data_IF_751212446557
#
_entry.id   IF_751212446557
#
_cell.length_a   1.000
_cell.length_b   1.000
_cell.length_c   1.000
_cell.angle_alpha   90.00
_cell.angle_beta   90.00
_cell.angle_gamma   90.00
#
_symmetry.space_group_name_H-M   'P 1'
#
loop_
_entity.id
_entity.type
_entity.pdbx_description
1 polymer ?
#
# COMPACT_ATOMS: atom_id res chain seq x y z
N UNK A 1 70.41 14.71 15.32
CA UNK A 1 71.02 14.67 13.94
C UNK A 1 70.41 13.87 13.45
N UNK A 2 69.61 14.11 12.29
CA UNK A 2 69.38 14.92 11.10
C UNK A 2 68.37 14.52 10.53
N UNK A 3 67.04 15.65 10.38
CA UNK A 3 66.68 16.29 9.35
C UNK A 3 66.49 15.97 8.10
N UNK A 4 65.28 15.96 7.83
CA UNK A 4 64.55 16.72 6.77
C UNK A 4 64.46 15.77 5.40
N UNK A 5 62.62 15.88 4.82
CA UNK A 5 62.36 17.01 3.96
C UNK A 5 61.16 16.24 3.82
N UNK A 6 60.54 17.18 3.83
CA UNK A 6 59.23 17.89 3.53
C UNK A 6 58.77 17.47 1.64
N UNK A 7 58.31 16.82 0.93
CA UNK A 7 57.72 17.20 -0.43
C UNK A 7 56.63 16.97 -0.65
N UNK A 8 55.43 17.96 -1.10
CA UNK A 8 54.62 17.80 -1.67
C UNK A 8 54.73 17.28 -3.05
N UNK A 9 53.70 16.47 -3.78
CA UNK A 9 54.04 16.88 -5.44
C UNK A 9 52.44 17.29 -5.06
N UNK A 10 51.96 18.42 -6.40
CA UNK A 10 51.08 19.37 -7.19
C UNK A 10 50.19 18.49 -7.91
N UNK A 11 49.12 19.51 -7.39
CA UNK A 11 47.54 19.34 -7.26
C UNK A 11 47.63 19.24 -9.24
N UNK A 12 46.97 18.38 -10.06
CA UNK A 12 46.22 19.07 -11.61
C UNK A 12 45.23 18.38 -11.24
N UNK A 13 44.65 19.57 -11.36
CA UNK A 13 42.89 19.82 -12.11
C UNK A 13 42.86 19.17 -13.64
N UNK A 14 41.88 18.77 -13.91
CA UNK A 14 41.93 19.15 -15.35
C UNK A 14 40.34 19.89 -15.67
N UNK A 15 40.35 21.06 -16.67
CA UNK A 15 39.47 21.81 -16.38
C UNK A 15 38.21 21.12 -17.65
N UNK A 16 37.29 21.83 -16.85
CA UNK A 16 35.91 21.75 -17.43
C UNK A 16 36.02 22.30 -19.06
N UNK A 17 35.27 21.52 -19.69
CA UNK A 17 34.90 22.50 -20.67
C UNK A 17 33.55 23.06 -21.35
N UNK A 18 33.44 24.18 -21.08
CA UNK A 18 31.66 24.76 -21.40
C UNK A 18 31.24 24.36 -22.37
N UNK A 19 29.64 24.23 -22.06
CA UNK A 19 28.80 23.80 -23.27
C UNK A 19 28.57 25.30 -23.55
N UNK A 20 28.18 24.95 -24.83
CA UNK A 20 27.64 26.45 -25.70
C UNK A 20 25.87 26.11 -25.99
N UNK A 21 25.31 27.42 -25.24
CA UNK A 21 24.12 27.91 -25.10
C UNK A 21 23.79 27.91 -27.13
N UNK A 22 22.41 27.30 -27.54
CA UNK A 22 22.18 27.63 -28.67
C UNK A 22 20.90 27.17 -28.67
N UNK A 23 20.07 28.16 -28.42
CA UNK A 23 18.35 28.14 -28.17
C UNK A 23 18.36 28.31 -30.70
N UNK A 24 17.43 27.70 -30.84
CA UNK A 24 16.62 28.22 -32.02
C UNK A 24 14.85 28.65 -31.53
N UNK A 25 14.52 29.87 -31.57
CA UNK A 25 13.49 29.91 -31.88
C UNK A 25 12.62 29.93 -32.84
N UNK A 26 11.30 29.27 -32.84
CA UNK A 26 10.00 30.25 -33.57
C UNK A 26 10.29 29.32 -35.33
N UNK A 27 9.16 28.78 -35.50
CA UNK A 27 7.98 29.24 -36.40
C UNK A 27 6.91 28.01 -36.13
N UNK A 28 6.01 28.90 -35.97
CA UNK A 28 4.31 28.26 -36.48
C UNK A 28 4.24 28.89 -37.85
N UNK A 29 3.50 28.21 -39.07
CA UNK A 29 2.86 28.21 -39.85
C UNK A 29 0.98 27.85 -39.35
N UNK A 30 0.75 28.58 -39.48
CA UNK A 30 -0.89 29.01 -39.33
C UNK A 30 -1.49 28.98 -40.87
N UNK A 31 -2.97 27.75 -40.93
CA UNK A 31 -2.92 28.26 -42.24
C UNK A 31 -4.39 27.08 -41.79
N UNK A 32 -5.57 27.06 -41.14
CA UNK A 32 -6.78 27.74 -41.99
C UNK A 32 -7.31 26.29 -43.14
N UNK A 33 -8.95 26.38 -42.35
CA UNK A 33 -9.99 26.46 -43.09
C UNK A 33 -10.36 24.70 -43.41
N UNK A 34 -11.81 25.13 -43.10
CA UNK A 34 -12.83 24.71 -43.44
C UNK A 34 -13.39 22.84 -42.57
N UNK A 35 -14.43 23.54 -42.02
CA UNK A 35 -15.82 22.43 -41.73
C UNK A 35 -16.33 22.10 -43.01
N UNK A 36 -16.85 21.16 -43.30
CA UNK A 36 -18.45 21.15 -43.39
C UNK A 36 -19.35 20.40 -42.79
N UNK A 37 -20.62 21.33 -42.86
CA UNK A 37 -21.65 21.16 -41.87
C UNK A 37 -22.54 20.09 -42.64
N UNK A 38 -23.85 20.27 -41.96
CA UNK A 38 -24.83 19.58 -41.50
C UNK A 38 -25.00 17.75 -42.69
N UNK A 39 -26.16 17.37 -42.26
CA UNK A 39 -27.68 18.14 -42.62
C UNK A 39 -28.46 17.92 -41.29
N UNK A 40 -28.94 19.15 -40.93
CA UNK A 40 -30.50 19.16 -39.79
C UNK A 40 -31.66 18.11 -40.45
N UNK A 41 -31.97 17.08 -39.61
CA UNK A 41 -33.63 16.52 -39.79
C UNK A 41 -34.21 16.98 -39.02
N UNK A 42 -35.02 18.46 -39.19
CA UNK A 42 -36.67 18.47 -38.53
C UNK A 42 -37.36 17.34 -38.55
N UNK A 43 -37.57 16.80 -37.51
CA UNK A 43 -39.39 16.87 -37.24
C UNK A 43 -40.20 17.78 -36.44
N UNK A 44 -40.92 18.03 -37.17
CA UNK A 44 -42.64 18.69 -37.18
C UNK A 44 -43.17 18.23 -35.34
N UNK A 45 -43.36 19.48 -35.06
CA UNK A 45 -44.86 19.39 -34.30
C UNK A 45 -46.21 19.38 -34.90
N UNK A 46 -46.63 18.05 -34.52
CA UNK A 46 -47.99 18.22 -34.74
C UNK A 46 -48.89 18.79 -33.60
N UNK A 47 -49.86 19.22 -34.25
CA UNK A 47 -50.58 20.34 -33.23
C UNK A 47 -51.67 19.03 -32.52
N UNK A 48 -52.28 18.93 -31.47
CA UNK A 48 -53.18 18.45 -30.72
C UNK A 48 -54.54 19.58 -30.24
N UNK A 49 -55.53 19.56 -30.44
CA UNK A 49 -56.70 20.77 -30.34
C UNK A 49 -57.19 20.64 -28.81
N UNK A 50 -57.03 21.58 -28.56
CA UNK A 50 -58.25 21.70 -26.81
C UNK A 50 -59.38 21.35 -27.31
N UNK A 51 -59.91 20.24 -26.28
CA UNK A 51 -61.77 20.24 -26.17
C UNK A 51 -61.70 20.15 -24.63
N UNK A 52 -62.44 21.23 -23.87
CA UNK A 52 -63.20 21.31 -22.83
C UNK A 52 -64.09 20.52 -22.55
N UNK A 53 -64.66 20.46 -21.33
CA UNK A 53 -65.78 19.25 -21.16
C UNK A 53 -65.68 19.01 -19.43
N UNK A 54 -66.09 20.17 -18.88
CA UNK A 54 -66.56 19.79 -17.70
C UNK A 54 -67.93 18.86 -17.64
N UNK A 55 -67.43 17.78 -16.16
CA UNK A 55 -68.52 16.82 -16.04
C UNK A 55 -68.16 16.51 -14.42
N UNK A 56 -68.97 17.02 -13.18
CA UNK A 56 -69.45 16.70 -12.31
C UNK A 56 -69.80 15.47 -11.91
N UNK A 57 -69.02 14.16 -11.28
CA UNK A 57 -69.07 13.19 -10.77
C UNK A 57 -69.10 13.10 -9.04
N UNK A 58 -69.98 12.71 -8.32
CA UNK A 58 -70.49 13.01 -6.99
C UNK A 58 -69.10 11.71 -6.05
N UNK A 59 -68.81 12.66 -4.84
CA UNK A 59 -67.74 11.73 -3.97
C UNK A 59 -67.92 10.63 -3.48
N UNK A 60 -66.96 10.00 -3.57
CA UNK A 60 -66.66 8.73 -2.77
C UNK A 60 -65.56 9.18 -1.47
N UNK A 61 -65.82 7.78 -0.82
CA UNK A 61 -64.89 8.25 0.55
C UNK A 61 -64.17 8.27 0.74
N UNK A 62 -63.11 9.34 1.65
CA UNK A 62 -61.98 9.62 1.72
C UNK A 62 -61.09 8.23 3.00
N UNK A 63 -60.64 7.41 2.08
CA UNK A 63 -59.88 6.11 3.21
C UNK A 63 -58.91 7.27 3.43
N UNK A 64 -58.70 7.25 4.55
CA UNK A 64 -57.46 7.70 5.36
C UNK A 64 -56.37 7.05 5.15
N UNK A 65 -55.45 6.98 4.12
CA UNK A 65 -54.22 6.48 4.08
C UNK A 65 -53.00 7.37 5.23
N UNK A 66 -53.15 5.59 5.89
CA UNK A 66 -52.33 5.67 7.01
C UNK A 66 -50.70 6.17 6.58
N UNK A 67 -50.07 7.31 6.78
CA UNK A 67 -49.03 7.66 6.11
C UNK A 67 -47.56 6.75 6.27
N UNK A 68 -46.95 5.30 6.30
CA UNK A 68 -45.89 5.06 6.78
C UNK A 68 -44.68 5.05 5.78
N UNK A 69 -44.41 6.35 5.87
CA UNK A 69 -43.56 6.90 5.20
C UNK A 69 -41.92 6.27 5.34
N UNK A 70 -41.77 5.86 3.93
CA UNK A 70 -40.23 4.51 4.53
C UNK A 70 -38.97 5.34 3.99
N UNK A 71 -38.96 6.46 4.79
CA UNK A 71 -38.00 7.28 4.80
C UNK A 71 -37.19 6.56 6.08
N UNK A 72 -35.90 5.83 5.82
CA UNK A 72 -35.61 4.78 7.00
C UNK A 72 -34.90 5.85 7.94
N UNK A 73 -35.15 5.12 9.20
CA UNK A 73 -35.10 5.89 10.83
C UNK A 73 -33.46 6.42 10.69
N UNK A 74 -33.34 7.02 10.59
CA UNK A 74 -31.90 7.95 11.14
C UNK A 74 -31.47 7.22 12.28
N UNK A 75 -30.44 6.34 12.65
CA UNK A 75 -30.10 5.92 13.51
C UNK A 75 -30.05 6.90 14.72
N UNK A 76 -31.00 6.65 16.09
CA UNK A 76 -30.51 7.63 16.95
C UNK A 76 -29.16 7.78 17.25
N UNK A 77 -29.19 9.68 17.73
CA UNK A 77 -27.85 9.46 18.78
C UNK A 77 -27.13 8.27 19.75
N UNK A 78 -26.32 7.95 19.92
CA UNK A 78 -25.89 6.89 20.40
C UNK A 78 -25.82 7.65 21.65
N UNK A 79 -26.17 6.97 22.85
CA UNK A 79 -26.78 7.44 24.02
C UNK A 79 -25.17 7.64 24.57
N UNK A 80 -25.12 9.12 25.08
CA UNK A 80 -23.67 9.56 25.51
C UNK A 80 -23.07 8.25 26.63
N UNK A 81 -24.02 7.65 27.38
CA UNK A 81 -23.58 6.59 28.39
C UNK A 81 -23.12 4.98 28.05
N UNK A 82 -23.36 4.91 26.44
CA UNK A 82 -23.00 3.68 26.01
C UNK A 82 -21.70 3.60 25.29
N UNK A 83 -21.40 4.60 25.15
CA UNK A 83 -19.80 5.49 24.78
C UNK A 83 -19.07 5.00 26.29
N UNK A 84 -19.55 5.35 27.42
CA UNK A 84 -18.48 4.66 28.39
C UNK A 84 -18.80 3.65 28.70
N UNK A 85 -19.34 2.30 28.36
CA UNK A 85 -19.52 0.83 27.95
C UNK A 85 -18.67 0.19 27.27
N UNK A 86 -17.80 1.04 26.43
CA UNK A 86 -16.57 0.61 25.52
C UNK A 86 -15.66 -0.25 26.27
N UNK A 87 -15.59 -1.49 26.01
CA UNK A 87 -14.48 -2.23 26.73
C UNK A 87 -13.36 -0.99 27.04
N UNK A 88 -12.07 -0.97 27.89
CA UNK A 88 -11.23 -0.46 27.98
C UNK A 88 -10.12 -1.81 27.27
N UNK A 89 -9.67 -0.52 26.06
CA UNK A 89 -8.30 -1.82 25.33
C UNK A 89 -7.25 -1.84 26.78
N UNK A 90 -7.00 -3.00 27.18
CA UNK A 90 -5.53 -3.27 27.90
C UNK A 90 -4.04 -2.72 26.75
N UNK A 91 -4.27 -1.91 27.24
CA UNK A 91 -2.68 -1.13 27.20
C UNK A 91 -2.05 -1.37 27.74
N UNK A 92 -0.93 -2.01 27.24
CA UNK A 92 1.10 -2.74 27.36
C UNK A 92 1.35 -1.55 28.27
N UNK A 93 2.15 -1.97 29.45
CA UNK A 93 3.18 -1.03 29.67
C UNK A 93 4.16 -0.85 29.06
N UNK A 94 4.38 0.90 29.15
CA UNK A 94 5.65 1.30 28.48
C UNK A 94 6.98 1.45 29.16
N UNK A 95 8.17 0.98 29.09
CA UNK A 95 9.15 1.47 29.89
C UNK A 95 9.60 2.49 30.11
N UNK A 96 10.26 2.89 30.90
CA UNK A 96 10.70 4.56 31.63
C UNK A 96 11.39 4.97 30.53
N UNK A 97 12.52 4.38 30.06
CA UNK A 97 13.34 4.44 29.26
C UNK A 97 12.98 5.60 27.42
N UNK A 98 11.83 4.28 27.53
CA UNK A 98 11.05 4.71 25.79
C UNK A 98 10.08 6.30 26.11
N UNK A 99 10.85 6.99 25.13
CA UNK A 99 10.20 8.67 25.21
C UNK A 99 9.55 9.06 24.24
N UNK A 100 9.80 8.11 23.01
CA UNK A 100 8.51 8.38 21.52
C UNK A 100 9.73 9.35 21.05
N UNK A 101 11.16 9.72 21.33
CA UNK A 101 11.52 10.23 20.85
C UNK A 101 13.10 9.62 19.19
N UNK A 102 12.93 8.66 19.60
CA UNK A 102 13.84 7.34 18.78
C UNK A 102 12.80 7.08 17.68
N UNK A 103 11.61 7.61 17.01
CA UNK A 103 10.84 7.46 15.86
C UNK A 103 11.32 7.87 14.95
N UNK A 104 11.25 7.85 13.66
CA UNK A 104 11.85 8.47 12.25
C UNK A 104 10.83 10.22 12.00
N UNK A 105 11.71 11.19 12.03
CA UNK A 105 11.48 12.70 11.95
C UNK A 105 9.93 12.50 10.79
N UNK A 106 10.04 12.19 9.70
CA UNK A 106 8.34 11.77 9.12
C UNK A 106 7.39 11.49 9.83
N UNK A 107 7.67 10.56 10.66
CA UNK A 107 6.41 10.06 11.19
C UNK A 107 6.13 10.54 12.42
N UNK A 108 6.80 11.26 13.01
CA UNK A 108 6.53 12.33 14.20
C UNK A 108 6.01 13.50 13.76
N UNK A 109 6.34 13.86 12.48
CA UNK A 109 5.68 15.16 11.80
C UNK A 109 3.92 14.81 11.69
N UNK A 110 3.47 13.55 11.24
CA UNK A 110 2.53 13.17 11.28
C UNK A 110 1.47 13.30 12.82
N UNK A 111 2.55 12.67 14.18
CA UNK A 111 1.88 12.89 15.21
C UNK A 111 1.68 14.15 15.39
N UNK A 112 2.19 15.51 15.05
CA UNK A 112 2.28 17.15 15.17
C UNK A 112 0.14 17.24 15.07
N UNK A 113 -0.27 16.87 14.39
CA UNK A 113 -1.38 16.98 14.15
C UNK A 113 -2.53 16.33 15.42
N UNK A 114 -1.81 15.59 16.03
CA UNK A 114 -2.36 15.29 17.77
C UNK A 114 -2.27 16.73 19.20
N UNK A 115 -2.80 16.42 19.66
CA UNK A 115 -2.82 17.23 21.36
C UNK A 115 -1.42 16.58 21.85
N UNK A 116 -0.02 17.60 22.37
CA UNK A 116 0.82 17.09 22.25
C UNK A 116 1.09 15.71 23.71
N UNK A 117 0.14 15.82 24.61
CA UNK A 117 -0.26 14.32 25.59
C UNK A 117 -0.68 13.11 24.57
N UNK A 118 -1.73 13.26 23.65
CA UNK A 118 -1.99 12.35 22.94
C UNK A 118 -0.31 11.82 22.00
N UNK A 119 0.08 12.70 21.15
CA UNK A 119 1.12 12.79 20.47
C UNK A 119 2.34 11.85 21.10
N UNK A 120 2.84 12.43 22.79
CA UNK A 120 3.42 11.60 23.82
C UNK A 120 2.91 10.02 23.84
N UNK A 121 1.75 9.82 24.05
CA UNK A 121 1.16 8.38 24.30
C UNK A 121 1.29 7.59 22.94
N UNK A 122 1.24 8.17 22.10
CA UNK A 122 1.01 7.34 20.39
C UNK A 122 2.66 6.98 20.38
N UNK A 123 3.88 7.93 19.90
CA UNK A 123 4.99 8.47 19.83
C UNK A 123 5.40 6.94 21.02
N UNK A 124 5.41 7.12 22.01
CA UNK A 124 6.18 5.85 23.26
C UNK A 124 5.35 4.56 22.83
N UNK A 125 4.26 4.37 21.97
CA UNK A 125 3.69 2.88 21.65
C UNK A 125 3.97 2.46 20.50
N UNK A 126 4.28 3.49 19.54
CA UNK A 126 5.31 2.91 18.37
C UNK A 126 6.41 3.02 18.27
N UNK A 127 7.09 3.70 19.46
CA UNK A 127 8.41 2.90 19.35
C UNK A 127 8.40 1.98 20.15
N UNK A 128 7.51 1.40 21.21
CA UNK A 128 7.67 -0.37 21.62
C UNK A 128 7.44 -1.06 20.98
N UNK A 129 6.53 -0.61 19.54
CA UNK A 129 5.80 -1.46 18.40
C UNK A 129 7.74 -1.92 17.49
N UNK A 130 7.53 -1.14 17.27
CA UNK A 130 9.13 -0.73 16.60
C UNK A 130 10.52 -1.82 16.86
N UNK A 131 10.41 -1.71 18.51
CA UNK A 131 11.52 -2.44 19.43
C UNK A 131 11.24 -3.49 18.94
N UNK A 132 9.84 -4.07 19.96
CA UNK A 132 9.23 -5.47 19.34
C UNK A 132 8.90 -6.08 19.02
N UNK A 133 8.95 -5.35 17.30
CA UNK A 133 8.82 -6.16 16.07
C UNK A 133 9.44 -7.66 15.78
N UNK A 134 10.62 -7.46 15.94
CA UNK A 134 10.75 -9.09 15.84
C UNK A 134 11.42 -9.94 16.37
N UNK A 135 11.32 -9.51 18.45
CA UNK A 135 11.57 -9.83 19.26
C UNK A 135 10.19 -10.58 19.83
N UNK A 136 9.32 -10.03 19.91
CA UNK A 136 7.83 -9.86 20.21
C UNK A 136 6.91 -9.63 19.13
N UNK A 137 6.86 -10.01 18.84
CA UNK A 137 5.55 -9.61 17.62
C UNK A 137 3.87 -9.41 18.23
N UNK A 138 3.72 -10.31 19.66
CA UNK A 138 2.81 -10.16 19.84
C UNK A 138 2.63 -8.67 20.86
N UNK A 139 3.70 -8.92 21.49
CA UNK A 139 4.06 -7.57 22.25
C UNK A 139 3.43 -6.15 21.61
N UNK A 140 4.36 -6.32 20.44
CA UNK A 140 4.50 -5.29 19.29
C UNK A 140 2.47 -4.89 18.69
N UNK A 141 2.35 -5.73 18.63
CA UNK A 141 0.82 -6.09 18.17
C UNK A 141 0.28 -5.43 19.26
N UNK A 142 -0.14 -5.36 20.81
CA UNK A 142 -0.58 -4.83 21.39
C UNK A 142 -0.45 -3.04 21.62
N UNK A 143 1.02 -3.18 21.13
CA UNK A 143 1.41 -1.70 21.33
C UNK A 143 0.93 -0.82 20.05
N UNK A 144 0.60 -1.44 18.84
CA UNK A 144 0.32 -1.56 17.71
C UNK A 144 -1.46 -0.95 17.53
N UNK A 145 -2.05 -1.25 18.39
CA UNK A 145 -3.48 -1.85 18.92
C UNK A 145 -3.79 -0.70 19.85
N UNK A 146 -3.03 -0.09 20.73
CA UNK A 146 -2.96 1.16 21.84
C UNK A 146 -2.34 2.31 21.00
N UNK A 147 -1.91 2.49 20.10
CA UNK A 147 -1.55 3.35 19.32
C UNK A 147 -2.50 3.97 18.45
N UNK A 148 -3.42 2.47 17.81
CA UNK A 148 -4.48 2.79 16.88
C UNK A 148 -5.69 3.39 17.88
N UNK A 149 -6.08 3.03 18.97
CA UNK A 149 -6.58 3.48 20.00
C UNK A 149 -7.05 4.90 20.38
N UNK A 150 -5.91 5.26 20.68
CA UNK A 150 -5.29 6.67 20.85
C UNK A 150 -5.18 8.28 19.30
N UNK A 151 -5.09 7.51 17.89
CA UNK A 151 -4.68 8.11 16.98
C UNK A 151 -4.99 7.17 15.68
N UNK A 152 -5.75 6.19 15.62
CA UNK A 152 -6.72 5.28 14.67
C UNK A 152 -7.20 6.36 13.59
N UNK A 153 -7.39 7.61 13.64
CA UNK A 153 -7.21 9.06 12.54
C UNK A 153 -6.20 9.14 11.62
N UNK A 154 -5.20 8.70 11.99
CA UNK A 154 -3.63 9.12 11.13
C UNK A 154 -3.69 7.33 10.00
N UNK A 155 -3.49 7.82 9.24
CA UNK A 155 -3.10 6.53 8.06
C UNK A 155 -1.73 5.83 8.66
N UNK A 156 -0.25 6.40 8.79
CA UNK A 156 0.70 6.07 9.48
C UNK A 156 0.57 5.16 10.61
N UNK A 157 -0.53 5.58 11.54
CA UNK A 157 -1.07 4.65 12.91
C UNK A 157 -1.28 3.38 12.31
N UNK A 158 -2.27 3.35 11.54
CA UNK A 158 -3.07 2.28 11.12
C UNK A 158 -1.83 1.56 10.30
N UNK A 159 -1.53 2.11 9.41
CA UNK A 159 -0.41 1.43 8.89
C UNK A 159 0.68 0.22 9.58
N UNK A 160 1.37 1.17 11.10
CA UNK A 160 1.82 0.57 12.07
C UNK A 160 1.47 -0.47 12.40
N UNK A 161 -0.03 -0.18 12.96
CA UNK A 161 -0.91 -1.30 13.73
C UNK A 161 -0.99 -2.61 12.92
N UNK A 162 -1.61 -2.15 11.30
CA UNK A 162 -1.80 -3.33 10.41
C UNK A 162 -0.43 -4.55 10.04
N UNK A 163 1.37 -3.58 10.29
CA UNK A 163 2.56 -4.66 10.30
C UNK A 163 2.85 -5.61 10.95
N UNK A 164 2.28 -4.32 12.49
CA UNK A 164 2.81 -5.44 14.06
C UNK A 164 1.22 -6.47 13.98
N UNK A 165 0.15 -6.51 13.20
CA UNK A 165 -0.99 -7.84 13.58
C UNK A 165 -0.20 -8.63 12.21
N UNK A 166 0.59 -8.17 11.05
CA UNK A 166 0.74 -9.09 10.03
C UNK A 166 2.09 -9.89 10.55
N UNK A 167 3.02 -9.64 11.13
CA UNK A 167 4.07 -10.12 12.05
C UNK A 167 3.44 -10.99 12.95
N UNK A 168 2.54 -10.44 13.98
CA UNK A 168 1.89 -11.69 15.07
C UNK A 168 1.39 -12.87 14.25
N UNK A 169 0.94 -12.81 12.83
CA UNK A 169 -0.11 -13.85 12.25
C UNK A 169 -1.40 -13.20 11.88
N UNK A 170 -2.31 -12.32 12.69
CA UNK A 170 -3.34 -11.28 12.91
C UNK A 170 -3.68 -10.94 11.18
N UNK A 171 -3.77 -12.18 10.14
CA UNK A 171 -4.27 -11.53 8.95
C UNK A 171 -5.04 -10.70 8.97
N UNK A 172 -6.67 -11.36 9.28
CA UNK A 172 -7.37 -10.48 9.56
C UNK A 172 -7.90 -9.14 9.92
N UNK A 173 -6.91 -8.70 11.16
CA UNK A 173 -6.56 -7.79 11.84
C UNK A 173 -5.98 -6.78 10.96
N UNK A 174 -4.71 -7.41 10.31
CA UNK A 174 -3.80 -6.55 9.00
C UNK A 174 -4.44 -6.16 8.56
N UNK A 175 -5.14 -6.77 7.38
CA UNK A 175 -6.11 -6.18 6.42
C UNK A 175 -6.91 -5.33 6.93
N UNK A 176 -7.68 -5.57 7.95
CA UNK A 176 -8.30 -4.20 8.26
C UNK A 176 -7.33 -2.99 8.53
N UNK A 177 -6.95 -2.77 9.38
CA UNK A 177 -5.89 -1.76 10.18
C UNK A 177 -4.96 -1.20 8.30
N UNK A 178 -4.50 -1.75 7.75
CA UNK A 178 -3.92 -1.70 6.40
C UNK A 178 -5.30 -0.60 5.08
N UNK A 179 -5.99 -1.64 5.49
CA UNK A 179 -7.48 -1.18 4.08
C UNK A 179 -7.82 0.18 5.29
N UNK A 180 -7.46 0.27 6.06
CA UNK A 180 -7.68 1.56 6.78
C UNK A 180 -6.79 3.03 6.78
N UNK A 181 -5.50 2.33 6.81
CA UNK A 181 -4.47 3.49 6.51
C UNK A 181 -4.73 3.67 4.87
N UNK A 182 -4.74 2.65 3.98
CA UNK A 182 -5.11 3.43 2.27
C UNK A 182 -6.02 3.90 2.33
N UNK A 183 -7.31 3.80 2.67
CA UNK A 183 -8.49 4.86 2.61
C UNK A 183 -8.19 6.32 3.17
N UNK A 184 -7.45 6.42 4.51
CA UNK A 184 -6.72 7.70 4.66
C UNK A 184 -5.95 8.12 3.62
N UNK A 185 -4.57 7.55 3.85
CA UNK A 185 -4.11 8.27 2.67
C UNK A 185 -4.03 8.18 1.19
N UNK A 186 -4.57 7.12 0.22
CA UNK A 186 -4.57 6.32 -0.93
C UNK A 186 -3.05 5.53 -0.77
N UNK A 187 -2.25 5.84 -0.19
CA UNK A 187 -1.01 4.97 -0.46
C UNK A 187 -1.24 4.02 -0.47
N UNK A 188 -0.11 2.92 -1.46
CA UNK A 188 -0.42 1.42 -2.23
C UNK A 188 0.49 0.83 -1.69
N UNK A 189 1.56 1.63 -1.23
CA UNK A 189 2.80 1.08 -0.75
C UNK A 189 2.46 -0.40 0.21
N UNK A 190 1.77 -0.79 0.84
CA UNK A 190 1.51 -1.65 1.71
C UNK A 190 0.15 -3.19 1.33
N UNK A 191 -0.07 -2.75 -0.34
CA UNK A 191 -0.33 -3.21 -1.09
C UNK A 191 -0.19 -5.10 -1.03
N UNK A 192 1.38 -5.02 -1.76
CA UNK A 192 2.22 -6.69 -1.14
C UNK A 192 1.77 -7.04 -0.05
N UNK A 193 2.04 -6.41 1.12
CA UNK A 193 1.46 -7.09 2.40
C UNK A 193 -0.07 -7.62 2.62
N UNK A 194 -0.95 -6.27 2.34
CA UNK A 194 -2.58 -6.95 2.24
C UNK A 194 -2.65 -8.28 1.23
N UNK A 195 -1.95 -8.33 0.27
CA UNK A 195 -2.13 -9.45 -0.49
C UNK A 195 -1.46 -10.98 -0.24
N UNK A 196 -0.36 -10.39 0.72
CA UNK A 196 0.08 -11.62 1.57
C UNK A 196 -1.20 -12.35 2.76
N UNK A 197 -1.62 -11.47 3.13
CA UNK A 197 -2.53 -11.74 4.13
C UNK A 197 -3.57 -12.54 3.90
N UNK A 198 -4.50 -11.77 2.62
CA UNK A 198 -5.24 -12.76 1.52
C UNK A 198 -4.77 -14.28 1.87
N UNK A 199 -3.38 -14.66 1.29
CA UNK A 199 -2.78 -15.67 1.46
C UNK A 199 -2.35 -16.41 2.28
N UNK A 200 -2.36 -15.80 3.26
CA UNK A 200 -2.10 -16.62 4.71
C UNK A 200 -3.45 -16.74 5.04
N UNK A 201 -4.64 -16.27 4.95
CA UNK A 201 -6.17 -16.42 5.03
C UNK A 201 -6.48 -17.93 4.16
N UNK A 202 -5.83 -17.91 3.24
CA UNK A 202 -6.34 -18.99 2.35
C UNK A 202 -7.05 -18.68 1.60
N UNK A 203 -6.62 -17.13 0.77
CA UNK A 203 -7.48 -16.65 -0.41
C UNK A 203 -7.01 -16.34 -1.15
N UNK A 204 -5.62 -17.27 -2.13
CA UNK A 204 -4.87 -16.95 -3.11
C UNK A 204 -5.42 -16.04 -4.29
N UNK A 205 -7.30 -16.53 -4.76
CA UNK A 205 -7.41 -15.79 -5.54
C UNK A 205 -7.32 -14.18 -5.47
N UNK A 206 -8.08 -13.80 -4.00
CA UNK A 206 -8.24 -12.70 -4.07
C UNK A 206 -6.56 -11.53 -3.62
N UNK A 207 -5.32 -12.48 -3.53
CA UNK A 207 -4.24 -11.93 -3.66
C UNK A 207 -3.47 -11.53 -4.82
N UNK A 208 -4.18 -12.89 -5.96
CA UNK A 208 -3.83 -12.68 -7.17
C UNK A 208 -4.86 -11.54 -8.15
N UNK A 209 -6.07 -11.24 -7.33
CA UNK A 209 -6.76 -10.37 -8.08
C UNK A 209 -5.99 -8.48 -7.93
N UNK A 210 -5.49 -8.45 -6.17
CA UNK A 210 -4.85 -7.23 -6.04
C UNK A 210 -3.36 -6.99 -6.82
N UNK A 211 -3.02 -8.38 -6.95
CA UNK A 211 -1.87 -8.26 -7.90
C UNK A 211 -1.43 -7.64 -9.37
N UNK A 212 -3.21 -8.13 -9.78
CA UNK A 212 -3.40 -8.25 -11.18
C UNK A 212 -4.40 -6.62 -11.21
N UNK A 213 -3.98 -5.47 -9.85
CA UNK A 213 -5.07 -4.23 -9.98
C UNK A 213 -4.19 -3.55 -10.38
N UNK A 214 -5.26 -2.17 -11.57
CA UNK A 214 -4.48 -1.01 -11.69
C UNK A 214 -3.48 -0.09 -10.87
N UNK A 215 -3.87 -0.45 -9.64
CA UNK A 215 -2.77 0.61 -8.82
C UNK A 215 -1.44 -0.15 -8.43
N UNK A 216 -1.01 -1.25 -8.93
CA UNK A 216 0.05 -1.73 -8.69
C UNK A 216 1.00 -0.91 -9.62
N UNK A 217 0.53 -0.60 -10.59
CA UNK A 217 1.27 0.17 -11.45
C UNK A 217 2.10 1.87 -10.96
N UNK A 218 1.56 2.19 -9.44
CA UNK A 218 1.70 2.94 -8.65
C UNK A 218 2.92 2.58 -7.72
N UNK A 219 3.09 1.21 -7.28
CA UNK A 219 3.85 0.94 -6.57
C UNK A 219 4.98 1.36 -7.05
N UNK A 220 5.92 1.90 -6.21
CA UNK A 220 7.62 1.55 -6.82
C UNK A 220 8.65 0.20 -6.81
N UNK A 221 9.88 0.31 -7.37
CA UNK A 221 10.03 -1.06 -7.46
C UNK A 221 10.81 -1.68 -6.67
N UNK A 222 11.06 -1.51 -5.06
CA UNK A 222 10.79 -2.88 -3.87
C UNK A 222 9.53 -3.80 -3.93
N UNK A 223 8.53 -2.74 -3.91
CA UNK A 223 7.01 -3.02 -3.96
C UNK A 223 6.45 -4.18 -4.71
N UNK A 224 6.64 -3.33 -5.93
CA UNK A 224 6.80 -4.19 -7.23
C UNK A 224 7.11 -5.01 -7.08
N UNK A 225 8.45 -5.76 -6.63
CA UNK A 225 9.15 -7.16 -6.34
C UNK A 225 8.38 -7.87 -5.36
N UNK A 226 8.28 -7.20 -4.57
CA UNK A 226 7.16 -7.77 -3.26
C UNK A 226 5.74 -8.22 -3.95
N UNK A 227 5.15 -7.63 -4.08
CA UNK A 227 4.19 -8.04 -5.25
C UNK A 227 4.03 -9.19 -5.76
N UNK A 228 5.26 -8.97 -7.04
CA UNK A 228 5.49 -10.29 -7.74
C UNK A 228 5.98 -11.76 -6.67
N UNK A 229 6.44 -11.31 -5.81
CA UNK A 229 6.52 -12.27 -4.76
C UNK A 229 6.11 -13.14 -4.66
N UNK A 230 4.71 -12.26 -4.02
CA UNK A 230 3.69 -12.61 -3.17
C UNK A 230 2.81 -13.15 -4.32
N UNK A 231 2.44 -12.87 -5.38
CA UNK A 231 1.57 -12.79 -6.65
C UNK A 231 2.25 -14.68 -6.80
N UNK A 232 3.57 -14.77 -7.28
CA UNK A 232 3.91 -16.20 -7.48
C UNK A 232 3.62 -16.89 -6.35
N UNK A 233 3.60 -16.32 -4.86
CA UNK A 233 3.51 -17.78 -3.58
C UNK A 233 2.24 -18.25 -3.58
N UNK A 234 1.09 -17.12 -3.92
CA UNK A 234 -0.57 -17.35 -4.02
C UNK A 234 -0.98 -17.70 -5.27
N UNK A 235 -0.03 -18.11 -6.31
CA UNK A 235 -0.04 -19.48 -7.45
C UNK A 235 0.27 -21.09 -6.96
N UNK A 236 1.54 -21.15 -6.31
CA UNK A 236 1.88 -22.19 -5.36
C UNK A 236 0.69 -22.48 -4.69
N UNK A 237 0.28 -21.75 -3.93
CA UNK A 237 -1.18 -22.11 -3.12
C UNK A 237 -1.65 -22.95 -3.71
N UNK A 238 -2.03 -22.61 -5.07
CA UNK A 238 -3.25 -22.92 -6.06
C UNK A 238 -2.53 -24.01 -6.79
N UNK A 239 -1.04 -24.38 -6.61
CA UNK A 239 -1.02 -25.72 -7.32
C UNK A 239 -0.33 -25.34 -8.79
N UNK A 240 -0.53 -23.99 -9.04
CA UNK A 240 -0.18 -23.47 -10.19
C UNK A 240 1.53 -23.60 -10.96
N UNK A 241 2.69 -24.44 -10.59
CA UNK A 241 3.64 -24.31 -10.17
C UNK A 241 4.35 -23.75 -11.45
N UNK A 242 4.14 -23.57 -12.71
CA UNK A 242 4.71 -23.26 -13.89
C UNK A 242 4.59 -21.90 -13.99
N UNK A 243 3.35 -21.67 -13.29
CA UNK A 243 2.49 -20.30 -13.59
C UNK A 243 3.87 -19.23 -12.16
N UNK A 244 3.77 -20.02 -11.16
CA UNK A 244 4.36 -19.26 -10.19
C UNK A 244 6.09 -18.56 -11.01
N UNK A 245 6.95 -19.77 -11.38
CA UNK A 245 7.60 -19.45 -11.98
C UNK A 245 8.16 -18.84 -13.38
N UNK A 246 6.96 -18.18 -13.85
CA UNK A 246 6.83 -17.57 -15.20
C UNK A 246 6.74 -16.36 -14.49
N UNK A 247 5.81 -15.92 -13.52
CA UNK A 247 5.25 -14.74 -12.46
C UNK A 247 6.35 -13.98 -12.30
N UNK A 248 7.62 -14.82 -11.51
CA UNK A 248 8.69 -14.21 -11.35
C UNK A 248 10.03 -14.01 -12.55
N UNK A 249 9.77 -14.57 -13.44
CA UNK A 249 10.72 -14.79 -14.68
C UNK A 249 10.38 -13.04 -14.98
N UNK A 250 11.66 -12.23 -14.80
CA UNK A 250 11.57 -10.83 -15.45
C UNK A 250 13.20 -10.80 -15.69
N UNK A 251 13.19 -9.40 -15.98
CA UNK A 251 14.30 -8.35 -16.11
C UNK A 251 15.21 -8.62 -14.63
N UNK A 252 14.47 -7.94 -14.03
CA UNK A 252 14.84 -7.33 -12.60
C UNK A 252 15.89 -8.03 -11.94
N UNK A 253 15.52 -9.89 -12.41
CA UNK A 253 16.34 -10.70 -11.98
C UNK A 253 18.46 -11.36 -12.22
N UNK A 254 18.67 -10.03 -12.59
CA UNK A 254 20.12 -9.64 -13.80
C UNK A 254 20.15 -8.48 -12.76
N UNK A 255 19.44 -7.77 -11.86
CA UNK A 255 19.67 -6.91 -11.03
C UNK A 255 20.78 -7.63 -9.53
N UNK A 256 21.80 -6.73 -9.12
CA UNK A 256 22.80 -7.23 -8.20
C UNK A 256 22.93 -6.23 -7.32
N UNK A 257 22.68 -5.08 -7.52
CA UNK A 257 22.86 -4.23 -6.76
C UNK A 257 22.22 -3.42 -5.43
N UNK A 258 20.63 -3.70 -5.90
CA UNK A 258 19.65 -3.44 -5.11
C UNK A 258 19.07 -4.53 -3.84
N UNK A 259 18.84 -4.04 -2.58
CA UNK A 259 18.50 -4.95 -1.68
C UNK A 259 17.40 -6.21 -1.72
N UNK A 260 16.80 -5.82 -2.66
CA UNK A 260 15.45 -6.53 -2.94
C UNK A 260 15.89 -7.85 -4.44
N UNK A 261 16.96 -7.68 -4.94
CA UNK A 261 17.30 -8.55 -5.55
C UNK A 261 17.58 -9.84 -5.15
N UNK A 262 17.94 -10.25 -3.37
CA UNK A 262 18.16 -11.45 -2.87
C UNK A 262 16.74 -12.01 -2.58
N UNK A 263 15.90 -11.43 -2.56
CA UNK A 263 14.59 -11.94 -2.37
C UNK A 263 13.81 -12.36 -3.42
N UNK A 264 13.96 -11.99 -4.32
CA UNK A 264 13.79 -11.68 -5.87
C UNK A 264 14.41 -13.24 -6.33
N UNK A 265 15.48 -13.36 -6.10
CA UNK A 265 16.32 -14.52 -6.78
C UNK A 265 15.80 -15.86 -5.58
N UNK A 266 15.76 -15.37 -4.62
CA UNK A 266 15.58 -16.73 -3.52
C UNK A 266 14.23 -17.27 -3.99
N UNK A 267 13.36 -16.33 -4.16
CA UNK A 267 11.81 -16.52 -4.58
C UNK A 267 11.57 -17.56 -5.91
N UNK A 268 12.59 -16.92 -6.89
CA UNK A 268 12.41 -17.76 -7.98
C UNK A 268 13.07 -19.34 -7.81
N UNK A 269 14.19 -19.10 -7.40
CA UNK A 269 14.89 -20.72 -7.03
C UNK A 269 13.95 -21.30 -6.48
N UNK A 270 13.03 -20.99 -5.28
CA UNK A 270 12.34 -21.90 -4.72
C UNK A 270 11.36 -21.86 -5.45
N UNK A 271 10.57 -21.08 -6.63
CA UNK A 271 9.54 -21.58 -7.49
C UNK A 271 10.13 -22.80 -8.28
N UNK A 272 11.26 -22.46 -8.79
CA UNK A 272 11.93 -23.26 -9.52
C UNK A 272 12.32 -24.69 -9.14
N UNK A 273 12.18 -24.86 -7.98
CA UNK A 273 12.23 -26.23 -7.03
C UNK A 273 11.44 -26.79 -7.10
N UNK A 274 10.25 -25.99 -6.77
CA UNK A 274 8.81 -26.32 -6.59
C UNK A 274 8.36 -26.99 -7.65
N UNK A 275 8.62 -26.69 -8.88
CA UNK A 275 8.48 -27.50 -10.06
C UNK A 275 9.00 -28.03 -11.01
N UNK A 276 10.04 -28.67 -9.99
CA UNK A 276 10.80 -30.08 -10.04
C UNK A 276 12.01 -29.44 -10.81
N UNK A 277 12.00 -28.34 -10.90
CA UNK A 277 13.58 -27.62 -12.00
C UNK A 277 14.51 -27.65 -11.39
N UNK A 278 14.54 -28.78 -10.50
CA UNK A 278 16.33 -28.83 -9.13
C UNK A 278 17.39 -28.03 -10.00
N UNK A 279 17.60 -28.65 -10.89
CA UNK A 279 19.36 -28.07 -11.49
C UNK A 279 19.08 -26.59 -11.29
N UNK A 280 17.96 -26.02 -12.16
CA UNK A 280 18.21 -24.42 -12.36
C UNK A 280 17.69 -24.00 -10.76
N UNK A 281 16.85 -24.57 -10.11
CA UNK A 281 17.02 -23.78 -8.69
C UNK A 281 18.08 -23.69 -7.97
N UNK A 282 18.72 -24.81 -8.19
CA UNK A 282 20.48 -24.93 -7.42
C UNK A 282 21.36 -23.76 -8.28
N UNK A 283 21.31 -23.45 -9.56
CA UNK A 283 21.91 -22.20 -10.49
C UNK A 283 21.85 -21.31 -9.36
N UNK A 284 20.38 -20.43 -9.43
CA UNK A 284 19.47 -19.48 -8.97
C UNK A 284 19.83 -19.23 -7.25
N UNK A 285 19.38 -20.42 -6.15
CA UNK A 285 20.44 -20.44 -4.98
C UNK A 285 21.93 -19.89 -4.89
N UNK A 286 22.69 -20.35 -5.84
CA UNK A 286 24.33 -19.86 -5.87
C UNK A 286 24.45 -18.48 -6.19
N UNK A 287 23.12 -17.94 -7.15
CA UNK A 287 23.56 -16.33 -7.38
C UNK A 287 22.85 -15.75 -6.44
N UNK A 288 21.99 -16.01 -5.82
CA UNK A 288 21.16 -15.19 -4.52
C UNK A 288 22.40 -15.38 -3.73
N UNK A 289 22.85 -16.26 -2.77
CA UNK A 289 24.21 -16.65 -1.90
C UNK A 289 25.42 -15.79 -2.08
N UNK A 290 25.61 -15.71 -3.33
CA UNK A 290 26.60 -14.43 -3.87
C UNK A 290 26.53 -13.70 -4.04
N UNK A 291 24.98 -12.75 -3.35
CA UNK A 291 24.71 -11.52 -3.26
C UNK A 291 24.53 -11.17 -1.66
N UNK A 292 23.86 -12.55 -1.03
CA UNK A 292 23.56 -12.97 0.23
C UNK A 292 24.63 -12.72 1.68
N UNK A 293 25.93 -11.60 2.13
CA UNK A 293 26.70 -11.56 2.13
C UNK A 293 26.05 -11.41 3.80
N UNK A 294 24.96 -10.56 4.31
CA UNK A 294 24.46 -11.27 5.41
C UNK A 294 23.77 -12.52 6.06
N UNK A 295 23.75 -13.54 4.98
CA UNK A 295 23.13 -14.89 5.60
C UNK A 295 21.79 -14.96 5.93
N UNK A 296 20.99 -13.61 5.39
CA UNK A 296 19.62 -13.26 5.58
C UNK A 296 18.51 -14.55 4.96
N UNK A 297 19.17 -15.49 3.82
CA UNK A 297 17.75 -17.04 3.41
C UNK A 297 19.22 -18.06 4.00
N UNK A 298 18.70 -19.13 3.49
CA UNK A 298 19.12 -20.66 3.42
C UNK A 298 19.85 -20.77 2.31
N UNK A 299 19.99 -20.42 1.47
CA UNK A 299 20.28 -20.28 0.00
C UNK A 299 21.54 -20.52 -0.24
N UNK A 300 22.75 -20.95 0.68
CA UNK A 300 23.91 -21.58 0.75
C UNK A 300 23.52 -22.74 1.07
N UNK A 301 22.33 -23.31 1.47
CA UNK A 301 22.40 -24.76 2.45
C UNK A 301 21.86 -25.47 0.78
N UNK A 302 21.52 -24.67 0.23
CA UNK A 302 20.25 -25.55 -1.11
C UNK A 302 20.71 -25.33 -2.29
N UNK A 303 22.24 -25.62 -2.43
CA UNK A 303 23.14 -24.91 -3.68
C UNK A 303 23.34 -26.70 -4.54
#
# INVERSE_FOLDING_TARGET
MEERRNSRPPSDRPSTPRSPSGRPSSSRPSTGDRKPSGPNSQRRREDLPARGGSSSRPGAPRQTRDGSDPRGTRPAPMDRDQSRLRPRIFEPDIPEEITGEELDKSLRAELLSLSPENAKVVSRHLECLALYADSDPLLAHKHGVAAAHHAGRLAVVRESAGLAAYRAGFYEIALKELRAANRISGDVTMWPVMADCERGLGNPLKALALAGSPEVKRLAKPEEIEMRIVAAGARRDLGELDAAVVTLTCKDLSNESEDWAIRLRYAYADALEAAGRVKEAREWFAKCASLDVDETTDASERI
#
